data_IF_390909949498
#
_entry.id   IF_390909949498
#
_cell.length_a   1.000
_cell.length_b   1.000
_cell.length_c   1.000
_cell.angle_alpha   90.00
_cell.angle_beta   90.00
_cell.angle_gamma   90.00
#
_symmetry.space_group_name_H-M   'P 1'
#
loop_
_entity.id
_entity.type
_entity.pdbx_description
1 polymer ?
#
# COMPACT_ATOMS: atom_id res chain seq x y z
N UNK A 1 -10.95 -4.35 21.39
CA UNK A 1 -12.13 -3.55 20.14
C UNK A 1 -10.19 -3.08 19.30
N UNK A 2 -10.71 -3.57 18.42
CA UNK A 2 -9.33 -3.40 17.25
C UNK A 2 -10.07 -2.02 16.49
N UNK A 3 -9.24 -1.09 16.39
CA UNK A 3 -9.69 0.25 15.33
C UNK A 3 -9.46 -0.83 14.48
N UNK A 4 -9.93 -0.75 12.80
CA UNK A 4 -9.67 -1.03 12.27
C UNK A 4 -8.96 -0.19 10.99
N UNK A 5 -7.51 0.32 10.80
CA UNK A 5 -6.55 0.50 10.43
C UNK A 5 -7.09 0.22 9.06
N UNK A 6 -7.88 1.00 7.54
CA UNK A 6 -8.00 0.68 6.60
C UNK A 6 -6.71 1.91 6.18
N UNK A 7 -5.81 0.69 5.81
CA UNK A 7 -4.69 1.60 5.34
C UNK A 7 -4.52 1.57 3.95
N UNK A 8 -5.38 2.38 3.29
CA UNK A 8 -5.52 2.51 1.63
C UNK A 8 -4.40 3.68 1.13
N UNK A 9 -3.92 2.52 0.41
CA UNK A 9 -2.61 3.36 -0.36
C UNK A 9 -2.94 4.09 -1.55
N UNK A 10 -2.69 5.25 -1.87
CA UNK A 10 -2.50 5.58 -3.03
C UNK A 10 -1.28 5.73 -3.63
N UNK A 11 -1.01 4.91 -4.94
CA UNK A 11 -0.11 5.68 -5.50
C UNK A 11 -0.43 6.45 -6.45
N UNK A 12 -0.17 7.88 -5.57
CA UNK A 12 0.05 8.76 -6.80
C UNK A 12 0.70 8.65 -7.57
N UNK A 13 1.12 9.34 -8.54
CA UNK A 13 1.89 9.72 -9.48
C UNK A 13 3.66 9.17 -9.35
N UNK A 14 3.74 8.12 -10.04
CA UNK A 14 4.72 7.38 -10.34
C UNK A 14 5.78 7.66 -9.84
N UNK A 15 6.74 6.74 -9.63
CA UNK A 15 7.92 6.05 -9.90
C UNK A 15 7.93 4.52 -9.25
N UNK A 16 7.67 3.96 -10.31
CA UNK A 16 7.95 2.34 -10.04
C UNK A 16 9.08 2.07 -10.59
N UNK A 17 10.53 2.14 -9.98
CA UNK A 17 11.52 1.87 -10.65
C UNK A 17 12.08 -0.27 -10.85
N UNK A 18 11.26 -0.66 -11.63
CA UNK A 18 12.21 -2.13 -12.22
C UNK A 18 13.32 -1.77 -12.11
N UNK A 19 14.69 -2.79 -12.08
CA UNK A 19 15.75 -2.69 -12.64
C UNK A 19 15.85 -2.69 -14.05
N UNK A 20 15.52 -2.11 -14.68
CA UNK A 20 15.91 -1.49 -16.06
C UNK A 20 14.73 -0.69 -16.60
N UNK A 21 15.64 0.43 -16.51
CA UNK A 21 14.88 2.15 -17.27
C UNK A 21 13.47 1.91 -18.00
N UNK A 22 12.66 2.81 -17.64
CA UNK A 22 12.18 3.80 -18.53
C UNK A 22 11.04 4.75 -17.02
N UNK A 23 11.73 5.91 -17.44
CA UNK A 23 11.03 6.95 -16.28
C UNK A 23 9.44 7.78 -17.23
N UNK A 24 8.08 6.98 -16.52
CA UNK A 24 7.04 7.92 -17.14
C UNK A 24 6.42 8.22 -16.28
N UNK A 25 6.51 9.66 -16.21
CA UNK A 25 5.70 10.79 -15.50
C UNK A 25 4.38 10.97 -15.95
N UNK A 26 3.31 10.41 -15.15
CA UNK A 26 2.02 10.99 -14.99
C UNK A 26 1.80 11.52 -14.16
N UNK A 27 1.38 12.89 -14.53
CA UNK A 27 1.03 14.39 -13.64
C UNK A 27 -0.59 13.77 -13.37
N UNK A 28 -0.51 13.31 -11.69
CA UNK A 28 -2.24 13.80 -11.29
C UNK A 28 -2.18 15.19 -10.71
N UNK A 29 -2.76 16.07 -11.04
CA UNK A 29 -3.07 17.20 -9.91
C UNK A 29 -2.54 17.40 -8.48
N UNK A 30 -2.81 16.36 -7.96
CA UNK A 30 -2.13 16.31 -6.34
C UNK A 30 -0.71 16.01 -6.76
N UNK A 31 0.21 15.27 -7.36
CA UNK A 31 1.39 15.13 -7.53
C UNK A 31 2.13 16.24 -7.46
N UNK A 32 1.90 18.11 -7.71
CA UNK A 32 2.29 18.93 -7.58
C UNK A 32 2.21 19.90 -6.92
N UNK A 33 2.22 18.77 -5.28
CA UNK A 33 1.51 19.80 -4.25
C UNK A 33 2.02 19.16 -3.57
N UNK A 34 2.58 18.22 -3.12
CA UNK A 34 3.09 17.27 -1.66
C UNK A 34 4.60 17.04 -1.74
N UNK A 35 5.23 17.67 -0.94
CA UNK A 35 7.00 17.51 -0.73
C UNK A 35 6.58 15.87 -0.74
N UNK A 36 7.00 15.12 -2.09
CA UNK A 36 8.18 13.65 -1.92
C UNK A 36 9.48 14.04 -1.85
N UNK A 37 10.20 15.02 -1.35
CA UNK A 37 12.05 15.75 -1.41
C UNK A 37 12.61 14.68 -1.05
N UNK A 38 12.13 13.55 0.22
CA UNK A 38 12.84 12.63 0.97
C UNK A 38 13.18 11.51 -0.26
N UNK A 39 14.17 10.81 -0.40
CA UNK A 39 14.41 9.30 -1.05
C UNK A 39 13.45 8.39 -0.59
N UNK A 40 13.26 7.62 -1.02
CA UNK A 40 11.97 6.05 -0.83
C UNK A 40 13.29 5.56 -0.06
N UNK A 41 12.78 5.03 1.02
CA UNK A 41 13.69 4.07 2.37
C UNK A 41 14.07 2.79 1.61
N UNK A 42 15.23 2.64 1.81
CA UNK A 42 16.17 0.85 1.32
C UNK A 42 15.16 -0.14 2.33
N UNK A 43 15.02 -1.26 1.68
CA UNK A 43 14.41 -2.53 2.00
C UNK A 43 14.64 -2.74 3.84
N UNK A 44 15.81 -2.60 4.28
CA UNK A 44 15.61 -2.72 5.65
C UNK A 44 15.26 -1.85 6.05
N UNK A 45 14.83 -0.41 5.77
CA UNK A 45 14.40 0.62 6.78
C UNK A 45 12.98 0.43 6.74
N UNK A 46 12.06 1.29 7.74
CA UNK A 46 10.83 1.35 8.03
C UNK A 46 9.94 2.07 6.49
N UNK A 47 8.90 2.17 6.49
CA UNK A 47 8.34 3.47 5.66
C UNK A 47 8.53 4.30 6.42
N UNK A 48 8.61 5.39 5.14
CA UNK A 48 8.68 7.11 5.90
C UNK A 48 7.28 7.30 5.33
N UNK A 49 6.41 8.09 6.43
CA UNK A 49 5.30 8.51 6.54
C UNK A 49 5.49 9.51 7.12
N UNK A 50 4.97 10.91 6.55
CA UNK A 50 4.67 12.02 6.70
C UNK A 50 2.92 12.70 6.58
N UNK A 51 2.31 12.93 8.01
CA UNK A 51 1.11 13.53 8.35
C UNK A 51 0.95 14.58 7.51
N UNK A 52 -0.31 14.64 6.94
CA UNK A 52 -0.68 16.09 5.87
C UNK A 52 -1.19 16.46 7.15
N UNK A 53 -1.92 17.63 6.75
CA UNK A 53 -2.93 18.97 7.56
C UNK A 53 -4.03 18.49 6.50
N UNK A 54 -4.93 18.22 7.82
CA UNK A 54 -6.43 17.98 7.37
C UNK A 54 -7.09 18.85 6.55
N UNK A 55 -6.55 19.91 6.26
CA UNK A 55 -6.74 20.81 5.15
C UNK A 55 -6.51 20.69 3.60
N UNK A 56 -5.47 19.15 3.14
CA UNK A 56 -5.22 19.00 2.09
C UNK A 56 -6.18 18.75 1.51
N UNK A 57 -6.33 18.87 0.54
CA UNK A 57 -7.81 19.00 -0.11
C UNK A 57 -8.23 17.97 -0.73
N UNK A 58 -9.26 17.26 -0.36
CA UNK A 58 -10.00 15.82 -0.79
C UNK A 58 -10.18 15.95 -2.76
N UNK A 59 -9.81 14.76 -2.63
CA UNK A 59 -10.28 15.09 -4.47
C UNK A 59 -11.16 13.46 -4.54
N UNK A 60 -11.82 13.21 -5.92
CA UNK A 60 -12.60 12.63 -6.70
C UNK A 60 -12.11 11.57 -7.11
N UNK A 61 -12.62 10.01 -6.77
CA UNK A 61 -11.96 8.68 -7.55
C UNK A 61 -13.25 7.94 -7.61
N UNK A 62 -13.59 7.72 -9.01
CA UNK A 62 -14.98 7.26 -8.91
C UNK A 62 -16.37 7.62 -8.13
N UNK A 63 -16.78 6.97 -6.98
CA UNK A 63 -17.43 7.55 -6.86
C UNK A 63 -17.58 7.72 -5.15
N UNK A 64 -16.00 7.92 -4.72
CA UNK A 64 -15.60 8.10 -3.63
C UNK A 64 -14.88 9.51 -3.64
N UNK A 65 -15.32 10.38 -2.49
CA UNK A 65 -14.30 11.47 -1.84
C UNK A 65 -13.01 10.81 -1.05
N UNK A 66 -12.41 10.96 -1.63
CA UNK A 66 -10.81 10.66 -1.22
C UNK A 66 -10.33 11.72 -0.35
N UNK A 67 -9.64 11.03 0.90
CA UNK A 67 -9.06 12.55 2.12
C UNK A 67 -8.25 11.48 1.79
N UNK A 68 -6.89 12.57 1.41
CA UNK A 68 -5.06 12.15 1.96
C UNK A 68 -5.31 12.65 3.55
N UNK A 69 -4.43 11.57 4.32
CA UNK A 69 -3.90 11.95 5.60
C UNK A 69 -2.72 11.71 6.10
N UNK A 70 -1.93 10.82 4.99
CA UNK A 70 -0.68 11.60 5.30
C UNK A 70 0.33 11.02 3.44
N UNK A 71 1.53 11.16 3.13
CA UNK A 71 2.74 11.17 2.42
C UNK A 71 3.26 9.41 2.65
N UNK A 72 3.18 8.70 2.05
CA UNK A 72 3.76 7.31 2.38
C UNK A 72 4.99 6.71 1.52
N UNK A 73 6.03 6.47 1.82
CA UNK A 73 6.67 6.07 1.08
C UNK A 73 7.62 4.65 1.41
N UNK A 74 8.12 3.54 0.83
CA UNK A 74 8.23 2.11 1.39
C UNK A 74 9.03 1.60 0.43
N UNK A 75 10.21 0.84 0.20
CA UNK A 75 10.59 -0.38 -0.30
C UNK A 75 10.71 -1.58 0.81
N UNK A 76 9.39 -2.22 0.15
CA UNK A 76 8.71 -3.75 0.87
C UNK A 76 8.93 -5.06 -0.18
N UNK A 77 9.37 -6.14 0.75
CA UNK A 77 8.90 -7.43 -0.05
C UNK A 77 7.37 -7.87 0.32
N UNK A 78 6.59 -8.19 -0.95
CA UNK A 78 5.66 -8.32 -1.05
C UNK A 78 5.52 -9.96 -0.75
N UNK A 79 4.50 -9.79 0.79
CA UNK A 79 5.06 -11.33 1.15
C UNK A 79 3.76 -12.36 1.08
N UNK A 80 2.53 -11.70 0.05
CA UNK A 80 1.18 -12.22 -0.58
C UNK A 80 0.60 -11.08 -1.29
N UNK A 81 -0.27 -11.41 -2.08
CA UNK A 81 -0.86 -10.90 -2.76
C UNK A 81 -2.47 -11.42 -2.98
N UNK A 82 -3.20 -10.34 -3.03
CA UNK A 82 -4.97 -10.75 -3.39
C UNK A 82 -5.27 -10.02 -3.88
N UNK A 83 -6.19 -10.48 -5.24
CA UNK A 83 -6.94 -9.73 -5.97
C UNK A 83 -8.46 -9.61 -6.48
N UNK A 84 -9.06 -9.16 -6.17
CA UNK A 84 -10.75 -8.73 -6.40
C UNK A 84 -11.01 -8.30 -7.29
N UNK A 85 -12.03 -8.69 -8.08
CA UNK A 85 -12.87 -8.73 -8.96
C UNK A 85 -14.04 -8.61 -9.06
N UNK A 86 -14.85 -8.52 -8.00
CA UNK A 86 -15.96 -8.02 -7.29
C UNK A 86 -16.58 -6.94 -6.30
N UNK A 87 -17.69 -6.35 -6.23
CA UNK A 87 -17.65 -5.57 -4.99
C UNK A 87 -17.47 -4.41 -5.37
N UNK A 88 -18.00 -3.18 -4.34
CA UNK A 88 -17.89 -2.14 -4.69
C UNK A 88 -16.05 -1.92 -4.09
N UNK A 89 -15.98 -2.54 -2.95
CA UNK A 89 -14.27 -1.97 -2.77
C UNK A 89 -13.17 -2.78 -3.45
N UNK A 90 -13.46 -3.49 -4.59
CA UNK A 90 -13.04 -3.93 -5.67
C UNK A 90 -12.92 -2.90 -6.98
N UNK A 91 -13.75 -2.00 -6.80
CA UNK A 91 -13.79 -0.78 -7.83
C UNK A 91 -12.64 -0.11 -7.26
N UNK A 92 -12.35 0.02 -5.94
CA UNK A 92 -11.79 1.06 -5.25
C UNK A 92 -10.36 0.60 -5.14
N UNK A 93 -10.20 -0.55 -4.41
CA UNK A 93 -9.11 -1.57 -4.05
C UNK A 93 -8.90 -2.83 -4.91
N UNK A 94 -8.55 -2.92 -6.15
CA UNK A 94 -8.41 -4.16 -6.56
C UNK A 94 -7.80 -5.27 -5.98
N UNK A 95 -6.47 -4.38 -5.65
CA UNK A 95 -5.28 -5.26 -4.99
C UNK A 95 -5.04 -5.04 -3.55
N UNK A 96 -4.90 -6.56 -3.05
CA UNK A 96 -4.26 -6.18 -1.46
C UNK A 96 -2.41 -6.65 -1.45
N UNK A 97 -2.14 -6.09 -0.89
CA UNK A 97 -0.72 -6.39 -0.99
C UNK A 97 -0.19 -6.99 0.57
N UNK A 98 0.40 -7.65 0.96
CA UNK A 98 0.89 -8.00 2.46
C UNK A 98 2.42 -7.77 2.03
N UNK A 99 2.97 -6.22 3.25
CA UNK A 99 4.05 -5.93 2.54
C UNK A 99 4.73 -6.51 3.70
N UNK A 100 6.38 -6.61 3.56
CA UNK A 100 7.10 -6.34 4.41
C UNK A 100 8.54 -6.03 4.48
N UNK A 101 9.52 -5.03 5.46
CA UNK A 101 10.74 -4.71 5.53
C UNK A 101 11.07 -4.67 6.34
N UNK A 102 12.83 -4.71 6.66
CA UNK A 102 13.69 -5.28 7.43
C UNK A 102 13.68 -6.57 7.90
N UNK A 103 13.62 -6.61 8.93
CA UNK A 103 13.57 -8.50 9.39
C UNK A 103 12.35 -9.12 8.59
N UNK A 104 11.20 -8.91 8.31
CA UNK A 104 10.08 -9.43 7.60
C UNK A 104 10.39 -9.30 5.84
N UNK A 105 11.72 -8.79 5.50
CA UNK A 105 12.12 -8.87 4.00
C UNK A 105 13.21 -10.16 3.94
N UNK A 106 13.51 -10.79 5.35
CA UNK A 106 14.79 -11.86 4.89
C UNK A 106 14.10 -13.68 4.54
N UNK A 107 14.70 -13.69 3.65
CA UNK A 107 14.18 -14.92 3.14
C UNK A 107 14.29 -16.32 4.79
N UNK A 108 14.72 -16.40 5.17
CA UNK A 108 15.04 -17.44 6.62
C UNK A 108 13.72 -17.14 7.43
N UNK A 109 13.53 -16.05 7.56
CA UNK A 109 12.27 -15.06 8.41
C UNK A 109 10.94 -15.93 7.52
N UNK A 110 10.93 -15.68 6.36
CA UNK A 110 9.47 -15.65 5.85
C UNK A 110 9.41 -17.60 5.30
N UNK A 111 10.70 -18.22 5.30
CA UNK A 111 10.26 -19.61 5.28
C UNK A 111 9.86 -20.53 6.04
N UNK A 112 9.97 -19.58 7.71
CA UNK A 112 9.37 -19.83 8.59
C UNK A 112 8.04 -19.62 9.27
N UNK A 113 7.01 -18.44 8.20
CA UNK A 113 6.17 -18.25 8.87
C UNK A 113 4.77 -18.65 7.49
N UNK A 114 3.55 -19.50 7.71
CA UNK A 114 3.05 -19.55 7.00
C UNK A 114 2.18 -17.89 6.95
N UNK A 115 1.98 -17.57 5.95
CA UNK A 115 1.51 -16.16 5.22
C UNK A 115 0.40 -16.65 4.14
N UNK A 116 -0.60 -16.12 4.56
CA UNK A 116 -2.20 -16.02 3.87
C UNK A 116 -2.96 -14.66 4.11
N UNK A 117 -3.34 -14.11 2.86
CA UNK A 117 -4.46 -13.47 3.17
C UNK A 117 -5.93 -14.04 2.71
N UNK A 118 -7.33 -13.22 3.22
CA UNK A 118 -8.32 -13.82 2.75
C UNK A 118 -9.37 -12.30 3.81
N UNK A 119 -10.46 -11.89 2.96
CA UNK A 119 -11.39 -11.55 3.48
C UNK A 119 -11.49 -9.82 4.21
N UNK A 120 -9.86 -9.37 3.01
CA UNK A 120 -8.70 -8.17 3.15
C UNK A 120 -8.47 -8.29 4.29
N UNK A 121 -7.75 -9.21 5.03
CA UNK A 121 -7.15 -9.85 6.33
C UNK A 121 -5.77 -10.18 5.73
N UNK A 122 -4.49 -10.07 6.22
CA UNK A 122 -3.42 -10.62 6.18
C UNK A 122 -3.17 -11.49 7.69
N UNK A 123 -2.88 -12.75 7.62
CA UNK A 123 -2.57 -13.77 8.63
C UNK A 123 -1.14 -14.10 8.39
N UNK A 124 -0.79 -14.00 9.50
CA UNK A 124 0.63 -15.29 9.81
C UNK A 124 0.77 -16.17 10.92
N UNK A 125 1.55 -17.06 10.93
CA UNK A 125 1.32 -18.46 11.76
C UNK A 125 3.03 -18.91 11.54
N UNK A 126 3.49 -19.07 13.05
CA UNK A 126 4.86 -19.58 13.08
C UNK A 126 4.44 -20.86 14.22
N UNK A 127 5.19 -22.04 13.83
CA UNK A 127 5.31 -23.04 14.91
C UNK A 127 6.22 -22.46 16.00
N UNK A 128 7.32 -21.76 15.23
CA UNK A 128 8.57 -21.57 16.13
C UNK A 128 8.51 -19.93 15.84
N UNK A 129 8.68 -18.99 16.53
CA UNK A 129 9.21 -17.85 16.11
C UNK A 129 10.48 -17.41 15.82
N UNK A 130 10.89 -17.20 14.50
CA UNK A 130 11.86 -17.16 14.22
C UNK A 130 12.54 -16.08 14.15
N UNK A 131 12.18 -14.99 14.41
CA UNK A 131 12.38 -13.32 15.01
C UNK A 131 11.16 -13.09 16.67
N UNK A 132 11.19 -12.09 16.73
CA UNK A 132 10.36 -11.37 18.21
C UNK A 132 9.08 -11.18 17.21
N UNK A 133 7.61 -11.60 18.19
CA UNK A 133 6.64 -11.50 17.53
C UNK A 133 6.06 -10.00 16.78
N UNK A 134 6.87 -8.98 18.03
CA UNK A 134 6.55 -8.06 17.73
C UNK A 134 7.41 -7.57 16.63
N UNK A 135 8.52 -7.87 15.89
CA UNK A 135 8.97 -7.26 14.92
C UNK A 135 8.62 -7.75 13.81
N UNK A 136 7.77 -8.90 13.80
CA UNK A 136 6.42 -9.59 12.96
C UNK A 136 5.47 -8.71 12.54
N UNK A 137 5.09 -8.26 14.08
CA UNK A 137 3.87 -7.18 13.45
C UNK A 137 4.01 -5.58 13.45
N UNK A 138 5.07 -5.08 13.74
CA UNK A 138 5.73 -3.45 13.48
C UNK A 138 6.94 -4.04 12.01
N UNK A 139 7.15 -4.97 11.41
CA UNK A 139 7.86 -5.12 10.23
C UNK A 139 7.06 -5.32 8.65
N UNK A 140 5.61 -5.77 8.77
CA UNK A 140 5.12 -5.86 8.24
C UNK A 140 3.77 -5.11 8.48
N UNK A 141 2.40 -4.90 6.98
CA UNK A 141 1.05 -4.42 7.22
C UNK A 141 0.37 -4.87 5.42
N UNK A 142 -0.69 -5.10 5.87
CA UNK A 142 -1.92 -5.22 4.69
C UNK A 142 -1.74 -3.85 4.12
N UNK A 143 -1.34 -3.65 2.38
CA UNK A 143 -2.52 -2.64 2.28
C UNK A 143 -3.41 -2.85 1.18
N UNK A 144 -4.57 -1.76 1.17
CA UNK A 144 -5.46 -2.10 0.36
C UNK A 144 -5.03 -1.12 -0.65
N UNK A 145 -5.04 -1.41 -2.23
CA UNK A 145 -4.64 -0.67 -2.94
C UNK A 145 -5.15 0.23 -4.12
N UNK A 146 -5.26 1.38 -3.93
CA UNK A 146 -6.00 2.13 -4.65
C UNK A 146 -4.85 2.62 -5.84
N UNK A 147 -5.11 2.35 -6.93
CA UNK A 147 -4.25 2.66 -8.07
C UNK A 147 -4.71 3.94 -8.67
N UNK A 148 -3.60 5.41 -8.69
CA UNK A 148 -3.66 6.52 -9.34
C UNK A 148 -4.22 6.90 -10.52
N UNK A 149 -3.76 5.70 -11.41
CA UNK A 149 -4.23 5.62 -12.74
C UNK A 149 -3.85 4.17 -13.63
N UNK A 150 -5.18 3.64 -14.96
CA UNK A 150 -4.88 2.90 -15.02
C UNK A 150 -3.41 2.25 -15.34
N UNK A 151 -2.52 2.52 -15.29
CA UNK A 151 -1.19 2.29 -15.60
C UNK A 151 -0.84 1.45 -14.50
N UNK A 152 -0.67 2.20 -13.27
CA UNK A 152 -0.82 1.32 -11.91
C UNK A 152 -1.55 0.57 -11.49
N UNK A 153 -2.77 0.87 -11.73
CA UNK A 153 -3.51 -0.52 -11.55
C UNK A 153 -3.23 -1.69 -12.82
N UNK A 154 -2.77 -1.86 -13.83
CA UNK A 154 -2.45 -2.68 -14.71
C UNK A 154 -0.97 -3.52 -13.66
N UNK A 155 -0.03 -2.47 -13.25
CA UNK A 155 1.22 -2.87 -12.57
C UNK A 155 0.86 -3.32 -11.13
N UNK A 156 0.19 -3.19 -10.35
CA UNK A 156 -0.33 -3.44 -9.22
C UNK A 156 -0.75 -5.23 -9.36
N UNK A 157 -1.51 -5.52 -10.38
CA UNK A 157 -2.11 -6.92 -10.96
C UNK A 157 -1.19 -8.14 -10.92
N UNK A 158 0.03 -7.08 -11.67
CA UNK A 158 1.40 -7.83 -12.14
C UNK A 158 1.88 -8.45 -11.13
N UNK A 159 2.31 -7.53 -9.60
CA UNK A 159 2.65 -8.22 -8.49
C UNK A 159 2.87 -8.84 -7.82
N UNK A 160 3.74 -10.04 -7.88
CA UNK A 160 3.60 -11.56 -7.11
C UNK A 160 4.65 -11.44 -5.83
N UNK A 161 3.90 -12.77 -4.81
CA UNK A 161 5.18 -12.73 -3.72
C UNK A 161 6.26 -12.67 -4.15
N UNK A 162 6.81 -12.41 -3.31
CA UNK A 162 8.32 -12.64 -3.66
C UNK A 162 9.33 -11.22 -3.89
N UNK A 163 7.92 -10.77 -4.60
CA UNK A 163 8.88 -9.57 -5.52
C UNK A 163 9.12 -8.53 -4.35
N UNK A 164 10.45 -7.02 -4.82
CA UNK A 164 10.82 -6.40 -4.42
C UNK A 164 10.00 -4.97 -4.97
N UNK A 165 9.53 -4.35 -4.01
CA UNK A 165 8.42 -3.02 -4.73
C UNK A 165 9.18 -1.71 -4.23
N UNK A 166 8.67 -1.15 -4.94
CA UNK A 166 9.28 0.51 -4.30
C UNK A 166 7.90 1.22 -4.60
N UNK A 167 7.32 1.75 -3.24
CA UNK A 167 5.81 2.42 -3.15
C UNK A 167 6.27 3.80 -2.94
N UNK A 168 5.67 5.01 -3.35
CA UNK A 168 5.28 6.13 -3.39
C UNK A 168 3.57 6.30 -3.35
N UNK A 169 2.88 7.23 -2.52
CA UNK A 169 1.70 7.08 -2.43
C UNK A 169 1.05 7.95 -1.35
N UNK A 170 -0.54 7.84 -0.28
CA UNK A 170 -1.02 8.66 0.24
C UNK A 170 -1.54 7.40 0.84
N UNK A 171 -1.47 7.69 2.38
CA UNK A 171 -2.81 6.73 3.25
C UNK A 171 -3.72 8.16 3.11
N UNK A 172 -4.72 7.36 3.11
CA UNK A 172 -5.92 8.03 2.64
C UNK A 172 -7.04 7.11 3.21
N UNK A 173 -8.78 8.27 3.31
CA UNK A 173 -9.77 7.80 3.91
C UNK A 173 -10.64 7.94 2.24
N UNK A 174 -11.28 7.37 2.11
CA UNK A 174 -12.48 7.28 1.37
C UNK A 174 -13.84 7.43 2.44
N UNK A 175 -14.28 8.40 1.76
CA UNK A 175 -15.45 8.99 2.02
C UNK A 175 -16.80 8.62 1.48
N UNK A 176 -17.55 7.72 1.48
CA UNK A 176 -18.26 7.34 0.45
C UNK A 176 -19.23 8.88 0.14
N UNK A 177 -20.11 9.23 -0.75
CA UNK A 177 -20.27 10.28 -1.06
C UNK A 177 -22.21 9.53 -1.01
N UNK A 178 -22.46 9.79 0.35
CA UNK A 178 -24.01 9.40 0.52
C UNK A 178 -24.92 10.81 -0.92
N UNK A 179 -25.21 9.71 -1.50
CA UNK A 179 -25.98 9.86 -2.47
C UNK A 179 -26.78 10.85 -2.00
N UNK A 180 -27.75 12.22 -2.62
CA UNK A 180 -28.70 12.61 -1.70
C UNK A 180 -29.84 12.04 -1.43
N UNK A 181 -30.15 11.79 0.13
CA UNK A 181 -31.38 11.21 0.56
C UNK A 181 -32.42 11.63 -0.49
N UNK A 182 -32.99 10.20 -0.78
CA UNK A 182 -34.41 10.15 -1.20
C UNK A 182 -34.91 10.31 -0.32
#
# INVERSE_FOLDING_TARGET
MWKKLLVVGLAAAGYYQWSQGSHIGLESPLARSLPFDAPIPGLQDGPLQQELDLSAPAFRFNDYTIQPLASFQATARVLSTEHYRRGREAELAPVDLALGWGPMAEDAVLEALDIRQSGRFFFWRAETFPIPRRDIETHSANMHMIPANPEIDRRLREVRAGDVIRLRGYLVRPLQNDGPGL
#
